data_IF_515217470994
#
_entry.id   IF_515217470994
#
_cell.length_a   1.000
_cell.length_b   1.000
_cell.length_c   1.000
_cell.angle_alpha   90.00
_cell.angle_beta   90.00
_cell.angle_gamma   90.00
#
_symmetry.space_group_name_H-M   'P 1'
#
loop_
_entity.id
_entity.type
_entity.pdbx_description
1 polymer ?
#
# COMPACT_ATOMS: atom_id res chain seq x y z
N UNK A 1 -5.01 -13.35 11.77
CA UNK A 1 -3.38 -14.35 10.86
C UNK A 1 -2.30 -13.77 11.12
N UNK A 2 -1.12 -14.23 11.71
CA UNK A 2 -0.13 -13.77 11.53
C UNK A 2 0.47 -13.39 10.42
N UNK A 3 1.41 -12.66 10.27
CA UNK A 3 2.20 -12.69 8.62
C UNK A 3 3.07 -13.82 8.64
N UNK A 4 3.33 -14.40 7.54
CA UNK A 4 4.20 -15.37 7.02
C UNK A 4 5.26 -14.95 5.61
N UNK A 5 6.04 -15.11 5.83
CA UNK A 5 7.27 -14.87 4.73
C UNK A 5 6.60 -15.38 3.15
N UNK A 6 6.18 -14.69 2.11
CA UNK A 6 5.45 -15.19 1.11
C UNK A 6 6.56 -15.49 -0.20
N UNK A 7 5.77 -15.61 -0.97
CA UNK A 7 7.11 -15.76 -2.31
C UNK A 7 6.90 -14.55 -3.30
N UNK A 8 8.04 -14.08 -3.46
CA UNK A 8 7.97 -12.83 -4.00
C UNK A 8 8.01 -12.61 -5.34
N UNK A 9 8.07 -13.26 -6.42
CA UNK A 9 7.73 -14.03 -7.58
C UNK A 9 6.20 -14.17 -8.08
N UNK A 10 5.40 -14.81 -7.03
CA UNK A 10 3.84 -15.07 -7.03
C UNK A 10 3.53 -13.66 -6.69
N UNK A 11 3.84 -12.99 -5.72
CA UNK A 11 3.93 -11.61 -5.17
C UNK A 11 3.56 -10.40 -5.92
N UNK A 12 4.28 -10.46 -6.99
CA UNK A 12 4.67 -9.26 -8.08
C UNK A 12 3.52 -10.03 -8.82
N UNK A 13 3.40 -11.30 -9.31
CA UNK A 13 2.59 -11.87 -10.41
C UNK A 13 0.75 -11.11 -9.76
N UNK A 14 0.91 -11.51 -8.33
CA UNK A 14 -0.64 -10.66 -7.75
C UNK A 14 -0.60 -9.22 -7.89
N UNK A 15 0.45 -8.61 -7.37
CA UNK A 15 0.47 -6.96 -7.36
C UNK A 15 0.26 -6.43 -8.82
N UNK A 16 0.58 -7.20 -9.65
CA UNK A 16 0.39 -7.15 -11.51
C UNK A 16 -1.09 -7.14 -11.62
N UNK A 17 -1.57 -8.10 -10.99
CA UNK A 17 -3.26 -8.77 -11.28
C UNK A 17 -4.32 -8.28 -10.49
N UNK A 18 -3.90 -7.72 -9.29
CA UNK A 18 -4.50 -6.91 -8.40
C UNK A 18 -4.87 -5.49 -7.85
N UNK A 19 -3.03 -5.32 -8.22
CA UNK A 19 -2.98 -3.85 -7.33
C UNK A 19 -2.52 -2.92 -8.63
N UNK A 20 -2.01 -3.16 -9.25
CA UNK A 20 -1.21 -2.24 -9.92
C UNK A 20 -2.16 -1.74 -11.10
N UNK A 21 -3.43 -1.98 -11.11
CA UNK A 21 -3.79 -0.93 -12.23
C UNK A 21 -4.57 0.13 -10.76
N UNK A 22 -4.55 0.39 -10.37
CA UNK A 22 -4.62 1.30 -9.03
C UNK A 22 -3.24 1.91 -8.42
N UNK A 23 -2.51 1.27 -8.81
CA UNK A 23 -1.28 1.60 -7.51
C UNK A 23 -0.03 1.47 -8.47
N UNK A 24 1.37 2.16 -8.23
CA UNK A 24 2.74 2.23 -8.48
C UNK A 24 3.53 2.17 -7.18
N UNK A 25 4.75 1.81 -7.50
CA UNK A 25 5.66 1.32 -6.64
C UNK A 25 7.19 1.78 -6.99
N UNK A 26 7.41 2.87 -7.74
CA UNK A 26 8.70 3.27 -8.02
C UNK A 26 8.98 4.37 -7.03
N UNK A 27 9.74 4.16 -6.75
CA UNK A 27 10.22 6.04 -6.29
C UNK A 27 9.80 7.06 -7.31
N UNK A 28 9.41 8.20 -6.63
CA UNK A 28 8.98 8.98 -7.62
C UNK A 28 7.87 9.40 -8.56
N UNK A 29 7.32 7.91 -8.49
CA UNK A 29 6.61 7.70 -10.03
C UNK A 29 5.22 8.46 -9.24
N UNK A 30 4.17 8.42 -9.87
CA UNK A 30 2.78 9.69 -9.85
C UNK A 30 1.80 8.54 -9.16
N UNK A 31 0.84 9.39 -8.39
CA UNK A 31 -0.50 8.85 -7.70
C UNK A 31 -1.45 8.12 -8.94
N UNK A 32 -2.11 6.64 -9.03
CA UNK A 32 -2.85 6.97 -9.98
C UNK A 32 -4.55 6.69 -9.77
N UNK A 33 -5.48 6.17 -9.65
CA UNK A 33 -6.42 5.75 -8.79
C UNK A 33 -6.14 5.89 -7.29
N UNK A 34 -5.38 4.83 -6.98
CA UNK A 34 -4.77 4.70 -5.46
C UNK A 34 -3.49 5.47 -5.56
N UNK A 35 -2.77 5.99 -4.23
CA UNK A 35 -1.21 6.48 -3.60
C UNK A 35 -0.33 5.59 -4.13
N UNK A 36 0.88 6.62 -4.52
CA UNK A 36 2.10 5.49 -4.48
C UNK A 36 2.53 4.59 -3.43
N UNK A 37 2.67 3.27 -3.35
CA UNK A 37 3.05 2.54 -2.59
C UNK A 37 4.69 2.23 -2.30
N UNK A 38 5.26 3.17 -2.74
CA UNK A 38 6.50 3.12 -2.82
C UNK A 38 7.08 3.74 -1.32
N UNK A 39 7.75 3.45 -0.55
CA UNK A 39 8.45 3.35 0.44
C UNK A 39 6.73 3.06 1.57
N UNK A 40 5.93 2.42 1.64
CA UNK A 40 4.49 2.37 2.03
C UNK A 40 5.08 1.33 3.45
N UNK A 41 5.85 0.18 3.79
CA UNK A 41 6.18 0.01 5.24
C UNK A 41 6.59 0.69 6.45
N UNK A 42 5.79 1.16 7.23
CA UNK A 42 6.57 2.35 8.23
C UNK A 42 5.81 3.18 8.41
N UNK A 43 5.11 4.02 7.32
CA UNK A 43 4.49 5.07 6.76
C UNK A 43 2.77 4.50 7.19
N UNK A 44 2.26 6.04 8.02
CA UNK A 44 1.12 6.60 8.45
C UNK A 44 -0.35 6.07 7.50
N UNK A 45 -1.63 6.17 7.41
CA UNK A 45 -2.67 6.17 6.45
C UNK A 45 -2.50 7.73 6.26
N UNK A 46 -3.01 7.90 5.15
CA UNK A 46 -3.10 9.03 4.47
C UNK A 46 -1.87 10.10 4.32
N UNK A 47 -0.64 9.84 3.77
CA UNK A 47 0.21 10.22 4.04
C UNK A 47 1.12 10.51 2.70
N UNK A 48 0.59 10.39 1.78
CA UNK A 48 1.14 10.25 0.14
C UNK A 48 0.70 11.76 -0.36
N UNK A 49 1.72 12.63 -0.15
CA UNK A 49 1.51 14.22 -0.88
C UNK A 49 0.79 14.07 -2.03
N UNK A 50 0.50 14.74 -2.54
CA UNK A 50 -0.67 15.07 -3.65
C UNK A 50 -1.64 14.03 -4.24
N UNK A 51 -1.71 13.01 -3.05
CA UNK A 51 -2.94 11.91 -3.15
C UNK A 51 -4.31 12.62 -2.16
N UNK A 52 -5.69 12.21 -2.85
CA UNK A 52 -6.90 12.93 -1.97
C UNK A 52 -7.49 11.51 -1.28
N UNK A 53 -6.97 11.93 0.19
CA UNK A 53 -7.35 10.60 0.80
C UNK A 53 -8.77 10.84 1.32
N UNK A 54 -9.84 10.06 1.68
CA UNK A 54 -10.96 10.05 2.32
C UNK A 54 -10.60 10.29 4.28
N UNK A 55 -11.22 11.13 4.45
CA UNK A 55 -11.14 11.51 6.15
C UNK A 55 -11.09 9.91 7.04
N UNK A 56 -12.05 9.09 6.86
CA UNK A 56 -11.70 8.20 7.81
C UNK A 56 -9.95 6.80 7.62
N UNK A 57 -9.64 7.42 6.44
CA UNK A 57 -8.43 6.74 5.94
C UNK A 57 -7.55 7.73 6.55
N UNK A 58 -7.16 9.09 6.28
CA UNK A 58 -6.44 10.13 7.41
C UNK A 58 -6.53 9.90 8.72
N UNK A 59 -8.06 9.37 9.10
CA UNK A 59 -8.09 9.56 10.83
C UNK A 59 -7.80 8.40 11.25
N UNK A 60 -7.66 7.01 10.29
CA UNK A 60 -7.32 5.78 10.45
C UNK A 60 -6.12 5.29 11.85
N UNK A 61 -4.97 6.51 11.33
CA UNK A 61 -3.90 6.98 11.99
C UNK A 61 -3.24 5.21 12.34
N UNK A 62 -3.22 4.36 11.56
CA UNK A 62 -2.51 3.04 11.40
C UNK A 62 -1.13 3.32 10.36
N UNK A 63 0.18 3.40 11.65
CA UNK A 63 1.47 2.08 10.59
C UNK A 63 1.24 1.31 9.98
N UNK A 64 1.67 1.17 8.47
CA UNK A 64 1.58 0.40 7.55
C UNK A 64 2.59 -0.81 7.65
N UNK A 65 2.12 -2.12 8.77
CA UNK A 65 3.10 -3.07 8.44
C UNK A 65 3.16 -4.65 8.30
N UNK A 66 3.55 -5.37 8.12
CA UNK A 66 3.16 -7.05 7.64
C UNK A 66 1.63 -7.35 8.56
N UNK A 67 1.69 -6.76 9.81
CA UNK A 67 0.56 -7.49 10.48
C UNK A 67 -0.79 -6.67 10.11
N UNK A 68 -0.81 -5.41 10.25
CA UNK A 68 -1.55 -4.41 9.38
C UNK A 68 -2.02 -4.13 8.43
N UNK A 69 -1.31 -4.78 7.33
CA UNK A 69 -1.63 -5.23 6.38
C UNK A 69 -2.31 -6.44 6.03
N UNK A 70 -1.85 -7.37 6.47
CA UNK A 70 -2.33 -9.02 6.31
C UNK A 70 -4.07 -9.24 7.06
N UNK A 71 -4.35 -8.31 8.00
CA UNK A 71 -5.73 -8.20 8.72
C UNK A 71 -6.37 -8.71 8.07
N UNK A 72 -7.60 -9.60 7.82
CA UNK A 72 -8.94 -9.69 7.41
C UNK A 72 -10.05 -9.07 8.33
#
# INVERSE_FOLDING_TARGET
MPFKEGDDKKGANLFKTRCAQCHTLGAGEGNKIGPNLHGLFGRKTGMVEGFSYTDSNKQKGITWDEGTLVRS
#
